data_IF_499733355281
#
_entry.id   IF_499733355281
#
_cell.length_a   1.000
_cell.length_b   1.000
_cell.length_c   1.000
_cell.angle_alpha   90.00
_cell.angle_beta   90.00
_cell.angle_gamma   90.00
#
_symmetry.space_group_name_H-M   'P 1'
#
loop_
_entity.id
_entity.type
_entity.pdbx_description
1 polymer ?
#
# COMPACT_ATOMS: atom_id res chain seq x y z
N UNK A 1 -15.54 18.07 5.06
CA UNK A 1 -14.45 19.39 4.99
C UNK A 1 -14.89 20.44 4.22
N UNK A 2 -14.85 21.52 4.96
CA UNK A 2 -15.45 22.96 4.23
C UNK A 2 -14.90 23.07 3.26
N UNK A 3 -15.59 23.07 2.18
CA UNK A 3 -15.03 23.30 0.38
C UNK A 3 -14.63 24.74 0.33
N UNK A 4 -14.79 25.69 1.50
CA UNK A 4 -13.99 27.29 0.60
C UNK A 4 -13.43 27.32 1.74
N UNK A 5 -12.66 26.83 2.77
CA UNK A 5 -11.74 27.27 3.98
C UNK A 5 -10.53 27.46 3.20
N UNK A 6 -9.36 27.26 2.47
CA UNK A 6 -8.43 27.61 1.65
C UNK A 6 -9.20 28.56 0.42
N UNK A 7 -9.81 29.06 -0.10
CA UNK A 7 -10.65 29.73 -1.31
C UNK A 7 -9.69 31.00 -1.33
N UNK A 8 -8.60 31.63 -2.14
CA UNK A 8 -7.87 32.42 -2.85
C UNK A 8 -6.49 32.56 -1.91
N UNK A 9 -6.02 30.99 -1.46
CA UNK A 9 -4.87 30.80 -1.03
C UNK A 9 -4.33 30.03 -2.43
N UNK A 10 -2.82 30.06 -2.37
CA UNK A 10 -2.09 29.65 -3.06
C UNK A 10 -0.52 28.75 -2.30
N UNK A 11 -1.18 27.56 -2.81
CA UNK A 11 -0.08 27.08 -1.97
C UNK A 11 1.02 25.59 -3.04
N UNK A 12 2.00 25.87 -2.34
CA UNK A 12 3.29 25.02 -3.40
C UNK A 12 3.65 23.66 -2.59
N UNK A 13 3.40 22.77 -3.06
CA UNK A 13 3.56 21.51 -2.45
C UNK A 13 5.30 20.52 -2.84
N UNK A 14 6.17 20.56 -2.77
CA UNK A 14 7.29 20.30 -3.25
C UNK A 14 7.34 18.50 -2.88
N UNK A 15 7.53 17.68 -3.93
CA UNK A 15 7.69 16.71 -4.38
C UNK A 15 6.23 15.87 -4.00
N UNK A 16 6.37 14.84 -5.18
CA UNK A 16 4.93 13.99 -6.12
C UNK A 16 4.99 12.90 -5.28
N UNK A 17 5.18 12.11 -4.62
CA UNK A 17 5.47 10.91 -3.86
C UNK A 17 3.73 10.90 -3.37
N UNK A 18 3.46 9.55 -2.77
CA UNK A 18 2.10 9.38 -2.03
C UNK A 18 1.65 10.85 -1.19
N UNK A 19 2.64 10.87 0.16
CA UNK A 19 2.11 12.23 0.67
C UNK A 19 2.02 13.27 -0.22
N UNK A 20 2.97 13.93 -0.77
CA UNK A 20 2.55 15.25 -1.35
C UNK A 20 1.20 15.44 -2.00
N UNK A 21 1.07 14.09 -2.99
CA UNK A 21 0.40 14.30 -3.85
C UNK A 21 -1.04 14.26 -3.01
N UNK A 22 -1.36 13.34 -1.86
CA UNK A 22 -2.24 13.47 -0.81
C UNK A 22 -2.74 14.59 -0.28
N UNK A 23 -1.42 15.55 0.14
CA UNK A 23 -2.04 16.78 0.63
C UNK A 23 -2.24 17.49 -0.04
N UNK A 24 -1.85 17.39 -1.50
CA UNK A 24 -1.72 18.70 -3.15
C UNK A 24 -3.70 18.23 -3.03
N UNK A 25 -3.98 17.17 -3.16
CA UNK A 25 -5.43 16.73 -3.27
C UNK A 25 -6.46 17.60 -2.20
N UNK A 26 -5.95 17.13 -0.69
CA UNK A 26 -6.70 18.17 0.56
C UNK A 26 -7.21 19.01 0.31
N UNK A 27 -6.16 20.30 -0.29
CA UNK A 27 -5.64 21.52 -0.69
C UNK A 27 -6.58 22.09 -1.34
N UNK A 28 -6.38 21.46 -2.34
CA UNK A 28 -6.98 21.61 -3.99
C UNK A 28 -8.96 21.72 -3.87
N UNK A 29 -9.34 20.27 -2.96
CA UNK A 29 -10.77 20.82 -2.73
C UNK A 29 -10.63 21.21 -1.42
N UNK A 30 -10.18 21.92 -0.40
CA UNK A 30 -10.19 22.92 0.60
C UNK A 30 -10.35 24.14 -0.40
N UNK A 31 -10.97 24.00 -1.83
CA UNK A 31 -10.01 25.60 -2.37
C UNK A 31 -9.08 25.96 -2.87
N UNK A 32 -7.90 25.87 -2.41
CA UNK A 32 -7.11 26.28 -2.80
C UNK A 32 -6.65 25.78 -4.38
N UNK A 33 -5.18 27.16 -4.62
CA UNK A 33 -4.64 27.21 -6.03
C UNK A 33 -3.55 26.30 -5.40
N UNK A 34 -3.12 25.15 -6.02
CA UNK A 34 -2.11 23.43 -5.53
C UNK A 34 -1.16 23.66 -7.11
N UNK A 35 0.01 24.10 -6.51
CA UNK A 35 1.18 24.01 -7.56
C UNK A 35 1.77 22.87 -6.95
N UNK A 36 2.28 21.35 -7.23
CA UNK A 36 3.28 20.12 -7.34
C UNK A 36 4.69 20.62 -7.63
N UNK A 37 5.29 20.68 -6.89
CA UNK A 37 6.95 21.11 -7.70
C UNK A 37 7.69 19.21 -7.46
N UNK A 38 7.72 18.69 -8.62
CA UNK A 38 8.53 17.74 -8.68
C UNK A 38 9.99 17.51 -9.04
N UNK A 39 10.83 17.16 -8.32
CA UNK A 39 12.15 17.07 -9.00
C UNK A 39 12.65 16.04 -10.60
N UNK A 40 11.81 14.67 -10.09
CA UNK A 40 12.17 13.39 -11.09
C UNK A 40 11.05 14.15 -12.35
N UNK A 41 11.39 13.20 -13.13
CA UNK A 41 10.70 13.17 -14.45
C UNK A 41 8.89 12.71 -14.26
N UNK A 42 9.42 11.93 -13.04
CA UNK A 42 7.97 10.67 -13.07
C UNK A 42 7.38 11.48 -11.51
N UNK A 43 5.70 11.00 -11.32
CA UNK A 43 5.49 11.82 -9.91
C UNK A 43 5.15 9.69 -9.64
N UNK A 44 5.21 9.69 -8.21
CA UNK A 44 4.70 8.74 -7.12
C UNK A 44 5.60 8.15 -5.96
N UNK A 45 7.28 9.27 -6.29
CA UNK A 45 8.19 8.93 -5.43
C UNK A 45 8.41 7.72 -5.19
N UNK A 46 8.40 7.06 -3.99
CA UNK A 46 9.11 5.61 -3.79
C UNK A 46 7.78 4.54 -4.84
N UNK A 47 7.18 4.83 -4.57
CA UNK A 47 5.99 4.13 -5.99
C UNK A 47 6.21 4.29 -6.99
N UNK A 48 7.91 4.18 -7.47
CA UNK A 48 8.31 4.53 -8.49
C UNK A 48 7.96 2.84 -9.50
N UNK A 49 8.27 3.32 -10.99
CA UNK A 49 8.21 2.71 -12.16
C UNK A 49 9.41 2.66 -12.92
N UNK A 50 10.21 1.64 -12.95
CA UNK A 50 11.41 1.63 -14.11
C UNK A 50 11.14 1.01 -15.44
N UNK A 51 11.39 1.22 -16.10
CA UNK A 51 10.93 0.72 -17.82
C UNK A 51 12.35 0.52 -18.11
N UNK A 52 12.56 -0.80 -18.91
CA UNK A 52 13.65 -1.39 -19.26
C UNK A 52 13.25 -2.18 -19.69
N UNK A 53 14.08 -2.09 -21.40
CA UNK A 53 13.83 -3.19 -22.48
C UNK A 53 12.56 -3.67 -22.94
N UNK A 54 11.44 -3.04 -22.75
CA UNK A 54 9.89 -3.35 -22.50
C UNK A 54 9.28 -4.34 -21.52
N UNK A 55 10.19 -3.89 -20.33
CA UNK A 55 10.36 -4.50 -19.38
C UNK A 55 9.64 -3.42 -18.01
N UNK A 56 8.64 -4.00 -17.42
CA UNK A 56 8.29 -3.12 -16.27
C UNK A 56 8.46 -3.25 -14.86
N UNK A 57 8.83 -2.32 -14.19
CA UNK A 57 9.18 -3.01 -12.13
C UNK A 57 8.97 -1.81 -11.88
N UNK A 58 7.96 -2.58 -10.65
CA UNK A 58 8.11 -1.57 -9.63
C UNK A 58 9.03 -1.30 -8.76
N UNK A 59 9.44 -0.20 -8.25
CA UNK A 59 10.87 -0.02 -7.71
C UNK A 59 10.72 0.41 -6.22
N UNK A 60 9.26 0.48 -5.72
CA UNK A 60 9.26 0.75 -4.37
C UNK A 60 8.58 -1.09 -3.96
N UNK A 61 7.65 0.01 -3.36
CA UNK A 61 6.69 -1.11 -2.32
C UNK A 61 6.11 -2.73 -3.40
N UNK A 62 6.11 -3.49 -2.94
CA UNK A 62 5.97 -4.84 -3.20
C UNK A 62 4.52 -5.51 -2.58
N UNK A 63 4.12 -4.90 -1.52
CA UNK A 63 2.86 -5.11 -1.51
C UNK A 63 2.20 -3.98 -1.21
N UNK A 64 0.76 -4.08 -1.27
CA UNK A 64 -0.53 -3.07 -0.82
C UNK A 64 -0.96 -3.35 0.58
N UNK A 65 -0.56 -2.06 1.37
CA UNK A 65 -0.38 -2.12 2.71
C UNK A 65 -1.32 -0.79 2.82
N UNK A 66 -2.22 -1.02 3.86
CA UNK A 66 -3.31 -0.43 4.45
C UNK A 66 -4.00 0.11 3.27
N UNK A 67 -4.71 -1.24 2.70
CA UNK A 67 -6.08 -0.59 2.42
C UNK A 67 -7.33 0.16 2.41
N UNK A 68 -7.24 -0.01 3.91
CA UNK A 68 -8.49 1.03 4.49
C UNK A 68 -7.91 2.34 4.43
N UNK A 69 -6.74 2.89 4.62
CA UNK A 69 -6.40 4.22 4.17
C UNK A 69 -6.66 4.81 2.37
N UNK A 70 -6.29 3.83 2.09
CA UNK A 70 -6.71 4.02 0.34
C UNK A 70 -7.72 4.56 0.11
N UNK A 71 -8.96 3.37 0.39
CA UNK A 71 -10.21 3.81 0.33
C UNK A 71 -10.80 4.84 1.04
N UNK A 72 -10.44 5.35 2.05
CA UNK A 72 -10.77 6.26 2.93
C UNK A 72 -10.52 8.04 2.35
N UNK A 73 -9.17 7.44 1.71
CA UNK A 73 -8.61 8.71 0.79
C UNK A 73 -9.70 9.02 -0.23
N UNK A 74 -9.92 7.88 -1.37
CA UNK A 74 -10.77 8.16 -2.33
C UNK A 74 -12.66 8.38 -1.95
N UNK A 75 -12.82 8.07 -0.84
CA UNK A 75 -14.16 8.46 0.12
C UNK A 75 -14.50 9.60 0.16
N UNK A 76 -13.50 10.64 0.82
CA UNK A 76 -12.93 11.77 1.05
C UNK A 76 -12.83 12.39 -0.22
N UNK A 77 -13.29 12.33 -1.17
CA UNK A 77 -13.60 13.01 -2.48
C UNK A 77 -14.62 12.48 -3.20
N UNK A 78 -15.79 11.59 -2.62
CA UNK A 78 -16.96 11.13 -3.20
C UNK A 78 -16.32 10.17 -4.07
N UNK A 79 -15.53 9.39 -4.51
CA UNK A 79 -14.96 8.74 -5.14
C UNK A 79 -14.63 6.90 -4.62
N UNK A 80 -14.59 5.78 -5.34
CA UNK A 80 -14.35 4.66 -5.18
C UNK A 80 -12.88 4.22 -5.44
N UNK A 81 -12.07 3.51 -4.45
CA UNK A 81 -10.82 2.93 -5.02
C UNK A 81 -10.45 2.14 -6.53
N UNK A 82 -12.10 1.45 -6.52
CA UNK A 82 -11.88 0.34 -7.59
C UNK A 82 -12.16 1.18 -9.01
N UNK A 83 -12.56 2.56 -8.74
CA UNK A 83 -12.59 3.49 -9.98
C UNK A 83 -11.29 3.91 -10.80
N UNK A 84 -9.96 3.11 -10.01
CA UNK A 84 -9.14 4.01 -10.71
C UNK A 84 -7.67 2.83 -10.51
N UNK A 85 -8.15 1.61 -9.85
CA UNK A 85 -6.99 0.57 -10.28
C UNK A 85 -7.84 -0.68 -9.42
N UNK A 86 -7.62 -1.89 -9.96
CA UNK A 86 -7.99 -3.14 -9.77
C UNK A 86 -6.99 -3.80 -8.92
N UNK A 87 -7.08 -4.76 -7.53
CA UNK A 87 -6.77 -5.16 -6.43
C UNK A 87 -7.14 -6.73 -7.06
N UNK A 88 -5.70 -7.44 -7.19
CA UNK A 88 -6.12 -8.76 -7.02
C UNK A 88 -4.87 -9.56 -5.79
N UNK A 89 -6.20 -10.29 -4.92
CA UNK A 89 -5.64 -11.07 -4.08
C UNK A 89 -4.49 -12.20 -4.72
N UNK A 90 -3.42 -12.36 -4.24
CA UNK A 90 -2.30 -13.67 -4.81
C UNK A 90 -2.49 -14.36 -4.02
N UNK A 91 -2.43 -16.33 -4.77
CA UNK A 91 -2.53 -17.11 -3.97
C UNK A 91 -1.53 -18.27 -4.62
N UNK A 92 -0.46 -19.08 -4.48
CA UNK A 92 -0.07 -18.16 -2.67
C UNK A 92 0.65 -16.94 -2.95
N UNK A 93 0.71 -16.09 -1.41
CA UNK A 93 0.56 -15.27 -1.42
C UNK A 93 2.43 -14.37 -1.52
N UNK A 94 3.85 -15.42 -1.49
CA UNK A 94 4.90 -15.48 -2.00
C UNK A 94 5.12 -16.86 -1.82
N UNK A 95 6.38 -17.14 -2.55
CA UNK A 95 6.80 -18.50 -2.56
C UNK A 95 8.72 -17.95 -2.14
N UNK A 96 8.81 -18.58 -1.43
CA UNK A 96 9.89 -19.13 -0.93
C UNK A 96 11.17 -19.79 -1.51
N UNK A 97 12.36 -19.69 -2.11
CA UNK A 97 13.22 -20.78 -2.53
C UNK A 97 14.06 -21.05 -1.60
N UNK A 98 14.70 -21.67 -0.94
CA UNK A 98 15.74 -22.10 -0.53
C UNK A 98 17.32 -22.70 -1.53
N UNK A 99 18.48 -22.49 -0.74
CA UNK A 99 19.76 -22.94 -1.77
C UNK A 99 19.66 -24.80 -1.90
N UNK A 100 19.14 -25.42 -1.13
CA UNK A 100 19.14 -26.98 -1.00
C UNK A 100 18.04 -27.36 -2.59
N UNK A 101 17.71 -26.32 -3.08
CA UNK A 101 16.43 -26.27 -4.17
C UNK A 101 14.94 -26.60 -3.31
N UNK A 102 14.63 -26.45 -2.22
CA UNK A 102 13.46 -26.69 -1.46
C UNK A 102 12.50 -25.37 -1.85
N UNK A 103 11.72 -25.61 -1.85
CA UNK A 103 10.58 -24.10 -2.20
C UNK A 103 9.29 -24.21 -1.21
N UNK A 104 8.90 -23.11 -0.47
CA UNK A 104 7.56 -23.10 0.09
C UNK A 104 6.70 -22.11 -0.80
N UNK A 105 5.50 -22.41 -1.49
CA UNK A 105 4.21 -21.66 -1.81
C UNK A 105 3.71 -20.96 -0.35
N UNK A 106 3.39 -19.64 0.45
CA UNK A 106 2.59 -19.48 1.17
C UNK A 106 1.61 -19.66 0.66
N UNK A 107 0.23 -19.47 1.29
CA UNK A 107 -1.24 -19.70 0.98
C UNK A 107 -1.51 -18.42 1.13
N UNK A 108 -2.43 -17.80 0.84
CA UNK A 108 -3.25 -16.31 0.88
C UNK A 108 -4.06 -17.00 2.59
N UNK A 109 -4.70 -18.05 2.60
CA UNK A 109 -5.22 -18.36 3.64
C UNK A 109 -4.58 -18.46 4.53
N UNK A 110 -4.91 -17.64 5.72
CA UNK A 110 -4.06 -17.38 7.56
C UNK A 110 -4.07 -19.07 8.08
N UNK A 111 -4.99 -19.92 7.84
CA UNK A 111 -4.79 -20.85 8.35
C UNK A 111 -4.08 -22.24 7.36
N UNK A 112 -4.26 -22.27 6.67
CA UNK A 112 -3.52 -23.07 5.28
C UNK A 112 -2.08 -22.33 5.77
N UNK A 113 -1.78 -21.34 5.90
CA UNK A 113 -0.33 -20.72 6.32
C UNK A 113 -0.03 -21.22 7.49
N UNK A 114 -0.44 -21.51 8.60
CA UNK A 114 -0.36 -22.01 9.80
C UNK A 114 -0.13 -23.19 9.78
N UNK A 115 -0.51 -24.09 8.79
CA UNK A 115 -0.62 -25.30 8.89
C UNK A 115 0.78 -26.05 8.08
N UNK A 116 1.01 -24.86 6.93
CA UNK A 116 2.15 -24.96 6.21
C UNK A 116 3.61 -24.80 7.29
N UNK A 117 3.59 -23.68 8.17
CA UNK A 117 4.32 -23.78 9.07
C UNK A 117 4.90 -24.75 10.00
N UNK A 118 3.37 -25.24 10.68
CA UNK A 118 3.80 -26.09 11.44
C UNK A 118 4.34 -27.67 10.83
N UNK A 119 4.57 -27.50 9.64
CA UNK A 119 4.96 -28.72 8.77
C UNK A 119 6.40 -28.66 8.69
N UNK A 120 7.06 -27.32 8.77
CA UNK A 120 8.53 -27.30 8.75
C UNK A 120 9.01 -27.57 10.34
N UNK A 121 8.30 -26.70 11.55
CA UNK A 121 8.53 -26.81 12.52
C UNK A 121 7.22 -27.20 13.79
N UNK A 122 7.37 -28.15 14.44
CA UNK A 122 6.20 -28.12 15.54
C UNK A 122 6.15 -27.18 16.42
N UNK A 123 5.20 -26.53 15.99
CA UNK A 123 4.69 -25.16 17.34
C UNK A 123 4.41 -24.18 16.43
N UNK A 124 5.26 -24.15 15.14
CA UNK A 124 5.28 -23.18 14.16
C UNK A 124 4.17 -22.19 14.22
N UNK A 125 2.96 -23.32 13.68
CA UNK A 125 1.81 -22.60 13.20
C UNK A 125 1.11 -22.40 14.11
N UNK A 126 0.74 -22.84 15.44
CA UNK A 126 0.35 -22.11 16.76
C UNK A 126 0.95 -20.69 16.79
N UNK A 127 2.88 -20.37 16.75
CA UNK A 127 3.01 -19.05 17.19
C UNK A 127 3.01 -18.02 15.78
N UNK A 128 2.45 -18.55 14.92
CA UNK A 128 1.85 -17.35 13.72
C UNK A 128 1.00 -17.34 13.44
N UNK A 129 0.16 -17.90 14.61
CA UNK A 129 -1.54 -17.30 14.58
C UNK A 129 -1.69 -16.20 16.17
N UNK A 130 -0.61 -16.62 16.90
CA UNK A 130 -0.74 -15.35 18.08
C UNK A 130 0.11 -14.59 17.33
N UNK A 131 0.92 -14.46 16.24
CA UNK A 131 1.78 -13.23 15.80
C UNK A 131 0.71 -12.80 14.98
N UNK A 132 -0.40 -12.79 13.78
CA UNK A 132 -1.40 -12.95 13.20
C UNK A 132 -2.64 -11.81 14.41
N UNK A 133 -2.67 -12.36 15.84
CA UNK A 133 -3.47 -11.70 16.91
C UNK A 133 -2.91 -10.81 17.52
N UNK A 134 -1.69 -10.64 17.72
CA UNK A 134 -0.44 -9.45 18.30
C UNK A 134 -0.89 -8.22 16.62
N UNK A 135 -0.81 -8.68 15.69
CA UNK A 135 -0.63 -8.06 14.55
C UNK A 135 -1.79 -6.96 13.88
N UNK A 136 -3.17 -7.42 14.33
CA UNK A 136 -4.04 -7.25 14.79
C UNK A 136 -4.62 -6.19 15.65
N UNK A 137 -4.49 -6.74 16.62
CA UNK A 137 -4.16 -5.81 17.98
C UNK A 137 -3.77 -4.29 18.22
N UNK A 138 -2.30 -4.45 17.04
CA UNK A 138 -1.13 -3.24 16.97
C UNK A 138 -2.13 -2.22 15.77
N UNK A 139 -2.10 -2.67 15.04
CA UNK A 139 -2.83 -2.30 14.15
C UNK A 139 -4.24 -1.68 14.33
N UNK A 140 -5.40 -2.26 14.91
CA UNK A 140 -6.50 -1.58 15.69
C UNK A 140 -6.44 -0.24 16.72
N UNK A 141 -5.43 -0.20 17.28
CA UNK A 141 -4.49 0.69 17.84
C UNK A 141 -3.65 1.47 17.62
N UNK A 142 -3.60 1.32 16.57
CA UNK A 142 -2.84 2.88 15.51
C UNK A 142 -3.64 3.26 15.00
N UNK A 143 -4.72 2.76 14.12
CA UNK A 143 -5.66 3.23 13.60
C UNK A 143 -7.14 4.21 13.83
#
# INVERSE_FOLDING_TARGET
MDEESLRGESVGVVGAGVGGLSAAAYLAAGGAEVTVYERAERVGGVAGRLELDGFRFDTGPSWYLLPDLFERFFEDFGRSADEFYELTRLDPHYRVFWDDGDRADVPADPDAAADLFESYEPGAGAAFREYLDDAERAYDAGM
#
